data_IF_077199155684
#
_entry.id   IF_077199155684
#
_cell.length_a   1.000
_cell.length_b   1.000
_cell.length_c   1.000
_cell.angle_alpha   90.00
_cell.angle_beta   90.00
_cell.angle_gamma   90.00
#
_symmetry.space_group_name_H-M   'P 1'
#
loop_
_entity.id
_entity.type
_entity.pdbx_description
1 polymer ?
#
# COMPACT_ATOMS: atom_id res chain seq x y z
N UNK A 1 1.41 -1.71 0.61
CA UNK A 1 2.27 -1.77 -0.44
C UNK A 1 2.42 -0.36 -0.84
N UNK A 2 1.44 0.28 -1.37
CA UNK A 2 1.85 1.41 -1.67
C UNK A 2 2.19 2.52 -0.74
N UNK A 3 1.69 2.72 0.54
CA UNK A 3 2.29 3.83 1.56
C UNK A 3 3.90 3.20 1.73
N UNK A 4 4.20 1.95 2.11
CA UNK A 4 5.25 1.55 2.42
C UNK A 4 6.72 1.95 1.09
N UNK A 5 6.01 2.13 0.46
CA UNK A 5 6.88 2.86 -0.69
C UNK A 5 6.84 4.40 -1.31
N UNK A 6 6.46 5.04 -0.34
CA UNK A 6 5.85 6.14 0.02
C UNK A 6 4.81 6.67 -1.07
N UNK A 7 4.05 6.14 -1.98
CA UNK A 7 3.30 6.50 -2.91
C UNK A 7 1.62 6.81 -2.28
N UNK A 8 1.21 7.60 -2.14
CA UNK A 8 -0.18 8.21 -2.34
C UNK A 8 -1.40 7.62 -2.85
N UNK A 9 -2.91 7.85 -2.75
CA UNK A 9 -3.66 7.36 -3.56
C UNK A 9 -4.18 7.83 -4.40
N UNK A 10 -3.59 9.31 -5.02
CA UNK A 10 -3.89 10.06 -6.39
C UNK A 10 -2.29 9.47 -7.20
N UNK A 11 -1.32 8.54 -6.15
CA UNK A 11 -0.78 8.39 -7.29
C UNK A 11 -0.99 6.52 -7.91
N UNK A 12 -1.68 5.93 -7.12
CA UNK A 12 -2.18 4.74 -7.30
C UNK A 12 -3.28 5.52 -8.23
N UNK A 13 -4.43 6.17 -8.07
CA UNK A 13 -5.19 6.62 -9.11
C UNK A 13 -4.59 6.47 -10.50
N UNK A 14 -3.50 7.24 -10.83
CA UNK A 14 -2.60 7.32 -12.25
C UNK A 14 -2.19 6.47 -12.64
N UNK A 15 -1.74 5.30 -11.66
CA UNK A 15 -1.29 4.26 -12.03
C UNK A 15 -2.28 3.04 -12.92
N UNK A 16 -3.48 3.06 -11.97
CA UNK A 16 -4.58 2.25 -12.29
C UNK A 16 -5.01 2.96 -13.75
N UNK A 17 -5.55 4.25 -13.83
CA UNK A 17 -5.04 4.89 -14.90
C UNK A 17 -4.32 4.43 -15.85
N UNK A 18 -2.99 4.65 -15.75
CA UNK A 18 -2.08 4.09 -17.19
C UNK A 18 -2.43 2.67 -17.09
N UNK A 19 -2.78 1.75 -16.20
CA UNK A 19 -3.18 0.56 -16.34
C UNK A 19 -4.35 -0.12 -17.41
N UNK A 20 -5.34 0.77 -17.12
CA UNK A 20 -6.83 0.83 -17.84
C UNK A 20 -6.90 1.16 -19.33
N UNK A 21 -5.70 1.38 -19.77
CA UNK A 21 -5.24 2.00 -21.18
C UNK A 21 -4.24 0.61 -21.72
N UNK A 22 -3.71 -0.12 -21.20
CA UNK A 22 -3.10 -1.32 -21.60
C UNK A 22 -3.83 -2.25 -22.08
N UNK A 23 -3.28 -3.22 -22.56
CA UNK A 23 -3.73 -4.57 -23.13
C UNK A 23 -3.66 -6.06 -22.23
N UNK A 24 -3.73 -6.92 -22.06
CA UNK A 24 -3.31 -8.03 -21.19
C UNK A 24 -1.97 -8.68 -22.16
N UNK A 25 -2.12 -8.64 -23.42
CA UNK A 25 -0.96 -8.66 -24.44
C UNK A 25 0.71 -7.88 -23.51
N UNK A 26 0.48 -6.97 -23.48
CA UNK A 26 1.25 -5.75 -23.29
C UNK A 26 2.41 -6.38 -22.46
N UNK A 27 1.60 -7.06 -21.13
CA UNK A 27 2.35 -7.52 -19.75
C UNK A 27 3.38 -8.59 -20.12
N UNK A 28 2.84 -8.95 -21.17
CA UNK A 28 3.48 -10.93 -21.66
C UNK A 28 4.87 -10.89 -21.41
N UNK A 29 5.62 -11.42 -21.66
CA UNK A 29 7.38 -11.83 -21.28
C UNK A 29 7.52 -11.25 -22.50
N UNK A 30 8.60 -10.41 -22.49
CA UNK A 30 9.69 -9.43 -23.28
C UNK A 30 8.63 -8.45 -24.31
N UNK A 31 7.80 -8.00 -23.79
CA UNK A 31 6.79 -6.82 -24.27
C UNK A 31 6.88 -5.52 -23.40
N UNK A 32 6.58 -4.63 -23.66
CA UNK A 32 6.59 -3.64 -22.78
C UNK A 32 5.51 -2.74 -23.12
N UNK A 33 4.74 -2.99 -21.83
CA UNK A 33 3.40 -1.88 -21.76
C UNK A 33 3.73 -0.19 -21.72
N UNK A 34 3.57 0.52 -22.88
CA UNK A 34 3.76 1.93 -23.15
C UNK A 34 2.52 2.74 -22.95
N UNK A 35 2.32 3.61 -22.63
CA UNK A 35 1.34 3.94 -22.20
C UNK A 35 1.41 5.42 -22.86
N UNK A 36 0.59 5.75 -24.50
CA UNK A 36 0.91 7.32 -25.01
C UNK A 36 -0.31 8.36 -25.02
N UNK A 37 -0.94 7.50 -23.75
CA UNK A 37 -2.46 8.84 -23.90
C UNK A 37 -2.01 10.01 -23.49
N UNK A 38 -2.64 11.40 -23.79
CA UNK A 38 -2.62 12.62 -24.25
C UNK A 38 -2.54 13.27 -22.58
N UNK A 39 -1.91 14.15 -22.35
CA UNK A 39 -2.50 14.76 -21.01
C UNK A 39 -3.56 14.90 -20.76
N UNK A 40 -4.48 15.64 -21.85
CA UNK A 40 -5.81 15.93 -21.91
C UNK A 40 -6.77 14.77 -21.05
N UNK A 41 -6.48 13.70 -22.02
CA UNK A 41 -6.89 12.30 -21.41
C UNK A 41 -6.52 12.04 -19.68
N UNK A 42 -5.60 12.10 -19.66
CA UNK A 42 -5.61 11.93 -18.33
C UNK A 42 -5.42 12.62 -17.12
N UNK A 43 -6.07 13.95 -16.91
CA UNK A 43 -6.70 14.90 -17.04
C UNK A 43 -8.03 14.58 -16.62
N UNK A 44 -8.78 14.41 -17.75
CA UNK A 44 -10.57 14.03 -17.65
C UNK A 44 -10.39 12.69 -16.89
N UNK A 45 -9.79 11.86 -17.13
CA UNK A 45 -9.67 10.57 -15.98
C UNK A 45 -9.50 10.41 -14.86
N UNK A 46 -8.56 11.16 -14.54
CA UNK A 46 -8.08 11.20 -13.18
C UNK A 46 -8.31 12.97 -11.99
N UNK A 47 -9.36 13.63 -12.98
CA UNK A 47 -9.95 14.86 -12.63
C UNK A 47 -8.74 15.64 -11.81
N UNK A 48 -7.19 15.44 -12.09
CA UNK A 48 -6.03 16.15 -11.96
C UNK A 48 -5.81 17.35 -12.81
N UNK A 49 -5.40 18.54 -12.21
CA UNK A 49 -4.78 20.04 -13.07
C UNK A 49 -3.57 19.42 -14.06
N UNK A 50 -3.42 19.88 -14.90
CA UNK A 50 -1.85 20.03 -15.47
C UNK A 50 -0.73 19.75 -14.92
N UNK A 51 -0.63 20.61 -13.82
CA UNK A 51 0.55 20.64 -12.91
C UNK A 51 0.17 19.44 -11.64
N UNK A 52 -1.10 18.68 -11.25
CA UNK A 52 -1.08 17.79 -10.35
C UNK A 52 -0.80 16.82 -11.29
N UNK A 53 -0.80 16.48 -12.68
CA UNK A 53 -0.39 15.16 -13.39
C UNK A 53 0.82 14.98 -13.20
N UNK A 54 1.69 16.20 -13.81
CA UNK A 54 3.17 16.22 -13.90
C UNK A 54 3.98 15.78 -12.60
N UNK A 55 3.37 16.18 -11.27
CA UNK A 55 3.95 15.85 -9.55
C UNK A 55 3.85 14.41 -9.73
N UNK A 56 2.65 14.23 -10.18
CA UNK A 56 2.69 12.81 -10.24
C UNK A 56 3.36 11.59 -10.55
N UNK A 57 3.09 11.58 -12.50
CA UNK A 57 4.39 11.13 -13.03
C UNK A 57 5.58 11.08 -12.17
N UNK A 58 6.14 12.49 -12.12
CA UNK A 58 7.64 12.53 -11.79
C UNK A 58 7.20 11.29 -10.47
N UNK A 59 6.63 11.58 -9.42
CA UNK A 59 6.91 10.94 -7.85
C UNK A 59 6.92 9.04 -8.36
N UNK A 60 6.06 9.11 -9.77
CA UNK A 60 5.99 8.05 -10.34
C UNK A 60 7.57 6.71 -10.90
N UNK A 61 8.04 8.23 -11.31
CA UNK A 61 9.40 8.03 -12.16
C UNK A 61 10.46 7.81 -10.99
N UNK A 62 10.16 8.90 -10.07
CA UNK A 62 11.32 8.65 -9.05
C UNK A 62 11.17 7.57 -8.14
N UNK A 63 9.76 6.93 -7.90
CA UNK A 63 9.74 5.80 -7.20
C UNK A 63 10.47 4.35 -7.75
N UNK A 64 10.71 4.55 -9.58
CA UNK A 64 10.86 3.62 -10.05
C UNK A 64 10.10 2.41 -10.68
N UNK A 65 8.49 3.09 -10.81
CA UNK A 65 7.32 2.49 -10.96
C UNK A 65 7.26 2.23 -12.35
N UNK A 66 8.08 3.50 -13.42
CA UNK A 66 7.66 3.82 -14.74
C UNK A 66 8.97 4.85 -14.51
N UNK A 67 8.84 4.42 -16.64
CA UNK A 67 9.84 5.61 -16.72
C UNK A 67 9.54 5.97 -17.87
N UNK A 68 10.11 7.69 -18.52
CA UNK A 68 9.73 7.94 -19.87
C UNK A 68 10.17 7.40 -20.88
N UNK A 69 9.71 7.24 -22.13
CA UNK A 69 10.47 6.73 -23.06
C UNK A 69 9.99 8.17 -24.31
N UNK A 70 11.08 8.58 -24.44
CA UNK A 70 11.04 9.73 -24.85
C UNK A 70 10.91 9.42 -26.34
N UNK A 71 10.24 10.20 -27.62
CA UNK A 71 10.27 10.57 -28.62
C UNK A 71 11.12 11.31 -29.77
N UNK A 72 11.76 11.48 -30.86
CA UNK A 72 12.21 12.43 -31.48
C UNK A 72 11.78 13.74 -31.71
N UNK A 73 10.37 13.61 -31.48
CA UNK A 73 9.82 15.38 -31.44
C UNK A 73 8.79 15.27 -30.29
N UNK A 74 9.46 14.79 -29.55
CA UNK A 74 8.97 15.15 -27.76
C UNK A 74 7.52 14.62 -27.76
N UNK A 75 7.08 14.06 -28.31
CA UNK A 75 5.53 13.73 -28.67
C UNK A 75 5.13 12.27 -28.06
N UNK A 76 4.02 11.80 -27.49
CA UNK A 76 3.76 10.55 -27.00
C UNK A 76 2.73 9.80 -28.06
N UNK A 77 3.62 9.01 -28.75
CA UNK A 77 2.38 8.48 -29.96
C UNK A 77 2.95 6.78 -29.38
N UNK A 78 1.80 6.05 -30.73
CA UNK A 78 1.93 4.52 -30.45
C UNK A 78 1.12 3.85 -31.72
N UNK A 79 1.53 3.19 -32.20
CA UNK A 79 0.63 2.45 -33.03
C UNK A 79 1.07 0.60 -32.78
N UNK A 80 -0.43 -0.25 -33.11
CA UNK A 80 -0.40 -1.40 -32.97
C UNK A 80 -0.73 -1.95 -34.24
N UNK A 81 -0.18 -3.31 -33.82
CA UNK A 81 -0.63 -4.01 -35.88
C UNK A 81 -2.48 -4.59 -35.46
N UNK A 82 -2.45 -5.50 -36.38
CA UNK A 82 -4.21 -5.88 -36.20
C UNK A 82 -4.48 -6.97 -35.17
N UNK A 83 -3.30 -7.38 -34.21
CA UNK A 83 -3.43 -8.20 -33.73
C UNK A 83 -3.28 -7.69 -31.84
N UNK A 84 -2.99 -6.55 -32.14
CA UNK A 84 -3.22 -5.36 -31.13
C UNK A 84 -1.86 -5.10 -30.32
N UNK A 85 -1.03 -5.79 -30.81
CA UNK A 85 0.72 -5.90 -30.32
C UNK A 85 1.12 -4.46 -30.83
N UNK A 86 1.62 -3.80 -29.43
CA UNK A 86 2.22 -2.50 -29.97
C UNK A 86 3.70 -2.82 -30.51
N UNK A 87 3.60 -2.12 -31.91
CA UNK A 87 4.21 -2.13 -32.85
C UNK A 87 5.27 -1.14 -32.49
N UNK A 88 5.12 0.51 -32.20
CA UNK A 88 5.95 1.17 -32.19
C UNK A 88 5.46 2.29 -30.97
N UNK A 89 6.01 2.54 -29.99
CA UNK A 89 5.16 3.96 -28.81
C UNK A 89 6.61 4.34 -27.74
N UNK A 90 5.76 5.64 -28.03
CA UNK A 90 6.78 6.43 -27.23
C UNK A 90 5.63 7.01 -25.99
N UNK A 91 5.94 7.20 -24.59
CA UNK A 91 5.26 7.39 -23.34
C UNK A 91 5.50 6.99 -21.89
N UNK A 92 4.59 6.53 -21.06
CA UNK A 92 4.61 6.16 -20.11
C UNK A 92 5.31 4.51 -20.22
N UNK A 93 6.24 4.15 -19.97
CA UNK A 93 6.96 2.95 -19.86
C UNK A 93 6.75 1.96 -18.43
N UNK A 94 5.57 1.54 -18.16
CA UNK A 94 5.08 0.49 -17.32
C UNK A 94 5.99 -0.96 -16.79
N UNK A 95 7.37 -1.12 -17.53
CA UNK A 95 7.97 -2.51 -18.00
C UNK A 95 8.91 -2.36 -16.01
N UNK A 96 9.22 -1.30 -15.57
CA UNK A 96 9.65 -0.91 -14.04
C UNK A 96 8.63 -1.63 -13.12
N UNK A 97 7.28 -1.17 -13.23
CA UNK A 97 6.27 -1.74 -12.44
C UNK A 97 6.26 -3.13 -12.64
N UNK A 98 6.23 -3.91 -13.75
CA UNK A 98 6.40 -5.42 -13.95
C UNK A 98 7.24 -6.08 -13.81
N UNK A 99 7.99 -5.71 -13.74
CA UNK A 99 9.57 -5.84 -13.44
C UNK A 99 9.81 -6.19 -11.88
N UNK A 100 9.13 -5.57 -11.21
CA UNK A 100 9.41 -5.46 -9.81
C UNK A 100 7.66 -6.21 -9.07
N UNK A 101 7.23 -6.90 -9.86
CA UNK A 101 5.72 -7.67 -9.19
C UNK A 101 6.13 -8.32 -8.15
N UNK A 102 7.56 -9.40 -8.21
CA UNK A 102 7.76 -10.12 -6.89
C UNK A 102 8.01 -9.44 -5.90
N UNK A 103 9.12 -8.37 -5.73
CA UNK A 103 9.30 -7.09 -4.93
C UNK A 103 8.21 -6.58 -3.86
N UNK A 104 6.78 -6.46 -4.62
CA UNK A 104 5.73 -5.97 -4.07
C UNK A 104 4.74 -7.21 -3.58
N UNK A 105 4.83 -8.32 -4.00
CA UNK A 105 4.25 -9.29 -3.49
C UNK A 105 4.66 -9.71 -2.22
N UNK A 106 6.29 -9.73 -2.23
CA UNK A 106 6.76 -10.61 -1.08
C UNK A 106 6.51 -9.42 -0.02
N UNK A 107 6.76 -7.95 -0.47
CA UNK A 107 6.58 -7.10 0.70
C UNK A 107 5.02 -7.00 1.47
N UNK A 108 4.27 -7.26 0.31
CA UNK A 108 2.52 -7.34 0.91
C UNK A 108 2.37 -8.32 1.82
N UNK A 109 3.46 -9.72 1.25
CA UNK A 109 2.66 -11.23 2.05
C UNK A 109 3.69 -10.31 3.44
N UNK A 110 4.62 -9.81 3.68
CA UNK A 110 5.59 -9.63 4.93
C UNK A 110 4.54 -8.50 5.62
N UNK A 111 3.86 -7.48 5.16
CA UNK A 111 2.45 -6.35 6.30
C UNK A 111 1.71 -7.08 6.70
N UNK A 112 1.30 -8.09 5.45
CA UNK A 112 0.27 -9.21 5.82
C UNK A 112 0.45 -9.75 7.62
N UNK A 113 1.39 -10.43 7.56
CA UNK A 113 2.18 -10.86 8.69
C UNK A 113 2.01 -10.24 9.65
N UNK A 114 2.71 -9.00 10.13
CA UNK A 114 3.35 -8.43 10.31
C UNK A 114 1.49 -7.86 11.03
N UNK A 115 0.66 -7.26 10.48
CA UNK A 115 -0.74 -7.02 10.77
C UNK A 115 -1.72 -7.97 11.58
N UNK A 116 -1.63 -9.73 11.28
CA UNK A 116 -2.10 -10.36 11.56
C UNK A 116 -1.23 -10.81 12.55
N UNK A 117 0.07 -10.78 13.14
CA UNK A 117 0.83 -10.72 14.52
C UNK A 117 0.78 -9.59 15.69
N UNK A 118 0.52 -8.43 14.91
CA UNK A 118 -0.10 -7.22 15.93
C UNK A 118 -0.94 -7.27 16.29
N UNK A 119 -2.45 -7.86 15.43
CA UNK A 119 -3.64 -8.53 15.55
C UNK A 119 -3.50 -9.30 16.98
N UNK A 120 -3.00 -10.59 16.95
CA UNK A 120 -2.85 -11.65 17.46
C UNK A 120 -2.77 -11.03 19.02
N UNK A 121 -1.35 -10.61 18.79
CA UNK A 121 -0.67 -9.86 20.19
C UNK A 121 -1.91 -8.92 20.97
N UNK A 122 -2.52 -8.17 20.49
CA UNK A 122 -3.46 -7.14 21.07
C UNK A 122 -4.80 -8.26 21.24
N UNK A 123 -5.00 -9.24 20.92
CA UNK A 123 -5.52 -10.09 21.39
C UNK A 123 -5.71 -10.81 22.45
N UNK A 124 -4.32 -11.36 22.82
CA UNK A 124 -3.77 -12.02 23.90
C UNK A 124 -3.88 -10.86 25.09
N UNK A 125 -3.23 -9.74 24.94
CA UNK A 125 -3.35 -8.65 26.19
C UNK A 125 -4.66 -8.39 26.21
N UNK A 126 -5.48 -8.33 25.44
CA UNK A 126 -7.05 -8.01 25.78
C UNK A 126 -7.58 -9.31 26.71
N UNK A 127 -7.31 -10.45 26.16
CA UNK A 127 -7.93 -11.66 27.35
C UNK A 127 -7.12 -11.42 28.33
N UNK A 128 -5.58 -11.83 28.18
CA UNK A 128 -4.92 -11.71 29.40
C UNK A 128 -5.19 -10.50 30.31
N UNK A 129 -5.56 -9.17 30.16
CA UNK A 129 -6.16 -8.76 31.03
C UNK A 129 -7.67 -8.69 31.65
N UNK A 130 -8.18 -9.10 31.30
CA UNK A 130 -9.74 -9.74 31.81
C UNK A 130 -9.30 -10.74 32.55
N UNK A 131 -8.51 -11.70 32.02
CA UNK A 131 -8.74 -12.71 32.95
C UNK A 131 -7.69 -12.20 34.60
N UNK A 132 -6.88 -11.42 34.09
CA UNK A 132 -6.17 -10.60 35.68
C UNK A 132 -7.27 -10.10 36.69
N UNK A 133 -7.98 -9.03 36.11
CA UNK A 133 -8.83 -8.39 36.66
C UNK A 133 -9.86 -9.13 37.47
N UNK A 134 -10.17 -10.65 36.60
CA UNK A 134 -11.68 -11.06 36.75
C UNK A 134 -11.02 -11.92 38.01
N UNK A 135 -9.68 -12.33 37.81
CA UNK A 135 -9.10 -13.38 39.25
C UNK A 135 -9.06 -12.32 40.50
N UNK A 136 -8.56 -10.89 40.21
CA UNK A 136 -8.46 -10.07 41.64
C UNK A 136 -9.84 -9.80 42.04
N UNK A 137 -10.71 -9.04 41.15
CA UNK A 137 -12.11 -9.13 41.70
C UNK A 137 -12.73 -10.10 42.19
N UNK A 138 -12.23 -11.30 41.77
CA UNK A 138 -12.95 -12.70 42.68
C UNK A 138 -12.51 -12.80 44.04
N UNK A 139 -10.54 -12.82 44.16
CA UNK A 139 -10.32 -12.96 45.28
C UNK A 139 -10.49 -12.05 46.02
N UNK A 140 -10.79 -10.83 46.20
CA UNK A 140 -11.48 -9.43 46.82
C UNK A 140 -12.82 -10.09 47.57
N UNK A 141 -13.92 -9.87 46.00
CA UNK A 141 -15.69 -10.40 46.78
C UNK A 141 -15.27 -11.68 47.81
N UNK A 142 -14.36 -12.44 47.48
CA UNK A 142 -14.65 -13.92 48.30
C UNK A 142 -13.57 -14.11 49.32
N UNK A 143 -12.93 -12.68 49.88
CA UNK A 143 -12.23 -12.14 51.08
C UNK A 143 -10.67 -13.20 51.25
N UNK A 144 -10.35 -13.91 49.91
CA UNK A 144 -8.90 -14.93 50.01
C UNK A 144 -7.93 -13.73 50.60
N UNK A 145 -6.90 -14.54 51.82
CA UNK A 145 -5.96 -14.49 52.21
C UNK A 145 -4.93 -13.86 50.98
N UNK A 146 -3.88 -13.01 50.94
CA UNK A 146 -2.99 -13.02 50.23
C UNK A 146 -2.61 -11.17 49.65
N UNK A 147 -2.28 -10.18 48.99
CA UNK A 147 -1.99 -9.29 48.58
C UNK A 147 -2.65 -8.44 47.32
N UNK A 148 -3.99 -8.80 47.39
CA UNK A 148 -5.19 -8.95 46.19
C UNK A 148 -5.59 -7.31 45.68
N UNK A 149 -5.39 -6.28 46.88
CA UNK A 149 -5.39 -4.61 46.95
C UNK A 149 -3.70 -4.27 46.27
N UNK A 150 -2.89 -4.60 46.42
CA UNK A 150 -1.82 -4.09 46.07
C UNK A 150 -1.54 -4.54 44.66
N UNK A 151 -2.05 -5.79 44.05
CA UNK A 151 -1.91 -6.50 42.95
C UNK A 151 -3.02 -5.55 42.02
N UNK A 152 -3.95 -5.10 42.61
CA UNK A 152 -5.12 -4.39 42.02
C UNK A 152 -4.33 -2.86 41.83
N UNK A 153 -3.41 -2.19 42.77
CA UNK A 153 -2.98 -0.95 42.33
C UNK A 153 -1.84 -1.33 41.60
N UNK A 154 -0.74 -2.03 41.79
CA UNK A 154 0.22 -2.60 40.54
C UNK A 154 -0.37 -2.72 39.11
N UNK A 155 -1.70 -3.65 39.38
CA UNK A 155 -2.43 -3.98 37.79
C UNK A 155 -2.98 -2.48 37.26
N UNK A 156 -3.21 -1.73 37.90
CA UNK A 156 -4.20 -0.58 37.37
C UNK A 156 -3.04 0.62 36.83
N UNK A 157 -1.29 0.63 37.50
CA UNK A 157 -0.51 1.30 37.26
C UNK A 157 0.26 0.32 35.78
N UNK A 158 0.37 -0.55 35.92
CA UNK A 158 1.06 -1.24 34.49
C UNK A 158 -0.54 -0.91 33.28
N UNK A 159 -1.33 -1.09 33.16
CA UNK A 159 -2.25 -0.42 32.50
C UNK A 159 -2.49 0.63 31.97
N UNK A 160 -1.63 1.69 32.69
CA UNK A 160 -1.50 2.94 32.24
C UNK A 160 -0.54 3.31 31.55
N UNK A 161 0.55 2.50 31.53
CA UNK A 161 1.66 2.41 30.75
C UNK A 161 1.67 1.42 29.85
N UNK A 162 0.82 0.83 29.40
CA UNK A 162 0.14 0.58 27.85
C UNK A 162 0.13 1.04 26.92
N UNK A 163 0.48 1.18 25.85
CA UNK A 163 0.39 2.35 25.27
C UNK A 163 -1.29 1.93 24.27
N UNK A 164 -1.58 2.98 24.48
CA UNK A 164 -3.24 3.53 24.04
C UNK A 164 -3.09 2.91 22.79
N UNK A 165 -4.62 2.63 21.94
CA UNK A 165 -4.54 1.94 20.93
C UNK A 165 -3.55 3.06 19.78
N UNK A 166 -2.53 2.79 19.51
CA UNK A 166 -1.92 3.27 17.80
C UNK A 166 -3.76 3.04 16.81
N UNK A 167 -4.08 3.82 16.15
CA UNK A 167 -4.96 3.66 15.03
C UNK A 167 -3.80 3.69 13.94
N UNK A 168 -4.04 2.76 13.29
CA UNK A 168 -3.14 2.93 12.38
C UNK A 168 -4.16 3.16 11.12
#
# INVERSE_FOLDING_TARGET
VAAAIGLKSQDLLLLDTFGAVTQPQDWEQGRRPIVWASNNFLMEQTGFSLATLRRHVRRLCEAGLIWMKDSPNGKRYGSRDEDGVIVEAYGFDLAPLAARNAEFEALYAHLQQERQFCKSMRNKITVTRRIIRAKIEKALESRLKGPWRDLQGEFALLLQRLPKRSTA
#
